data_IF_648424975618
#
_entry.id   IF_648424975618
#
_cell.length_a   1.000
_cell.length_b   1.000
_cell.length_c   1.000
_cell.angle_alpha   90.00
_cell.angle_beta   90.00
_cell.angle_gamma   90.00
#
_symmetry.space_group_name_H-M   'P 1'
#
loop_
_entity.id
_entity.type
_entity.pdbx_description
1 polymer ?
#
# COMPACT_ATOMS: atom_id res chain seq x y z
N UNK A 1 -29.76 -27.44 -10.80
CA UNK A 1 -30.82 -27.24 -10.27
C UNK A 1 -31.16 -26.20 -10.39
N UNK A 2 -32.23 -25.45 -10.12
CA UNK A 2 -32.86 -23.96 -9.58
C UNK A 2 -32.36 -24.10 -8.11
N UNK A 3 -31.94 -24.45 -7.20
CA UNK A 3 -31.19 -24.28 -5.90
C UNK A 3 -30.31 -24.44 -5.55
N UNK A 4 -29.41 -23.89 -4.74
CA UNK A 4 -28.41 -24.01 -4.00
C UNK A 4 -27.90 -25.19 -3.05
N UNK A 5 -26.88 -25.66 -3.44
CA UNK A 5 -26.90 -27.17 -2.50
C UNK A 5 -25.71 -26.62 -1.71
N UNK A 6 -26.24 -26.07 0.05
CA UNK A 6 -25.32 -25.30 1.17
C UNK A 6 -24.35 -26.10 1.21
N UNK A 7 -24.93 -27.50 1.64
CA UNK A 7 -23.73 -28.46 2.24
C UNK A 7 -22.85 -28.77 1.82
N UNK A 8 -23.11 -29.01 0.58
CA UNK A 8 -22.44 -29.38 -0.60
C UNK A 8 -21.45 -28.53 -0.80
N UNK A 9 -21.75 -27.68 -0.90
CA UNK A 9 -20.69 -26.24 -1.14
C UNK A 9 -19.77 -26.10 -0.43
N UNK A 10 -20.27 -25.81 1.28
CA UNK A 10 -19.36 -26.00 2.00
C UNK A 10 -18.18 -27.28 2.42
N UNK A 11 -18.76 -28.25 2.02
CA UNK A 11 -17.96 -29.72 2.04
C UNK A 11 -16.79 -28.99 0.95
N UNK A 12 -17.33 -29.29 0.00
CA UNK A 12 -16.22 -28.63 -1.07
C UNK A 12 -15.02 -27.50 -0.86
N UNK A 13 -15.79 -26.92 -0.38
CA UNK A 13 -14.96 -25.20 0.09
C UNK A 13 -14.25 -26.02 1.44
N UNK A 14 -14.49 -26.59 2.42
CA UNK A 14 -13.53 -26.91 3.25
C UNK A 14 -12.47 -27.91 2.67
N UNK A 15 -12.73 -28.90 2.04
CA UNK A 15 -11.47 -29.67 1.19
C UNK A 15 -10.78 -29.18 0.49
N UNK A 16 -11.23 -28.03 -0.55
CA UNK A 16 -10.32 -26.92 -1.27
C UNK A 16 -9.13 -26.47 -0.05
N UNK A 17 -9.59 -25.90 0.99
CA UNK A 17 -8.86 -25.44 1.80
C UNK A 17 -7.83 -26.33 3.08
N UNK A 18 -8.50 -27.19 2.86
CA UNK A 18 -7.76 -28.40 3.67
C UNK A 18 -6.42 -28.90 2.53
N UNK A 19 -6.95 -29.26 1.45
CA UNK A 19 -5.61 -28.93 0.06
C UNK A 19 -4.59 -28.37 -0.02
N UNK A 20 -5.00 -27.01 0.70
CA UNK A 20 -3.87 -26.17 0.56
C UNK A 20 -2.95 -25.89 1.71
N UNK A 21 -3.62 -26.47 3.05
CA UNK A 21 -3.16 -26.68 4.44
C UNK A 21 -3.17 -25.69 5.56
N UNK A 22 -5.04 -25.24 5.11
CA UNK A 22 -5.62 -23.86 5.54
C UNK A 22 -6.94 -24.57 6.24
N UNK A 23 -7.13 -25.47 7.24
CA UNK A 23 -8.21 -26.48 7.92
C UNK A 23 -8.87 -25.60 8.72
N UNK A 24 -8.11 -24.49 8.98
CA UNK A 24 -9.04 -23.27 10.42
C UNK A 24 -9.15 -22.47 9.19
N UNK A 25 -9.43 -22.25 8.37
CA UNK A 25 -10.23 -21.05 7.89
C UNK A 25 -11.80 -21.65 7.68
N UNK A 26 -12.72 -20.90 8.89
CA UNK A 26 -14.49 -20.85 8.82
C UNK A 26 -14.81 -20.84 7.61
N UNK A 27 -15.96 -21.46 6.83
CA UNK A 27 -16.25 -21.37 5.25
C UNK A 27 -17.51 -20.52 6.02
N UNK A 28 -18.15 -20.43 6.54
CA UNK A 28 -19.13 -19.82 7.20
C UNK A 28 -19.11 -18.70 7.73
N UNK A 29 -18.22 -18.02 7.74
CA UNK A 29 -17.75 -16.52 7.71
C UNK A 29 -18.24 -16.22 6.59
N UNK A 30 -18.96 -14.48 6.27
CA UNK A 30 -18.11 -13.69 5.34
C UNK A 30 -17.13 -13.46 5.21
N UNK A 31 -16.16 -13.55 3.59
CA UNK A 31 -15.17 -13.49 3.70
C UNK A 31 -14.39 -11.89 4.07
N UNK A 32 -15.45 -11.14 4.44
CA UNK A 32 -14.63 -9.51 4.50
C UNK A 32 -14.71 -9.59 6.06
N UNK A 33 -15.03 -10.56 6.70
CA UNK A 33 -14.64 -10.79 8.37
C UNK A 33 -13.22 -11.14 8.64
N UNK A 34 -12.43 -12.02 7.19
CA UNK A 34 -11.19 -12.75 7.12
C UNK A 34 -10.18 -11.62 7.20
N UNK A 35 -9.16 -12.01 7.70
CA UNK A 35 -7.79 -11.28 7.84
C UNK A 35 -7.44 -11.68 6.47
N UNK A 36 -6.83 -10.45 5.97
CA UNK A 36 -6.17 -10.42 4.14
C UNK A 36 -5.70 -11.79 4.06
N UNK A 37 -4.48 -12.68 4.04
CA UNK A 37 -3.84 -13.54 3.98
C UNK A 37 -4.80 -14.54 3.78
N UNK A 38 -6.22 -14.55 5.42
CA UNK A 38 -6.92 -15.82 4.69
C UNK A 38 -8.02 -15.47 3.45
N UNK A 39 -8.10 -14.06 3.18
CA UNK A 39 -8.88 -13.97 2.17
C UNK A 39 -8.00 -14.29 1.05
N UNK A 40 -6.94 -14.01 0.58
CA UNK A 40 -5.93 -14.47 -0.72
C UNK A 40 -6.06 -16.13 -0.28
N UNK A 41 -5.88 -16.88 0.70
CA UNK A 41 -6.26 -18.22 0.59
C UNK A 41 -7.37 -18.80 0.00
N UNK A 42 -8.49 -18.08 0.55
CA UNK A 42 -9.89 -18.50 -0.31
C UNK A 42 -9.75 -18.39 -1.81
N UNK A 43 -9.15 -17.29 -2.02
CA UNK A 43 -9.32 -16.83 -3.56
C UNK A 43 -8.36 -18.07 -4.57
N UNK A 44 -7.15 -18.49 -3.63
CA UNK A 44 -6.60 -19.37 -3.94
C UNK A 44 -7.17 -20.68 -4.10
N UNK A 45 -7.90 -20.68 -3.09
CA UNK A 45 -8.55 -21.98 -3.02
C UNK A 45 -9.92 -22.13 -4.08
N UNK A 46 -10.25 -21.56 -4.37
CA UNK A 46 -11.44 -20.97 -5.29
C UNK A 46 -11.17 -21.88 -6.63
N UNK A 47 -9.52 -20.91 -7.10
CA UNK A 47 -8.99 -21.67 -8.21
C UNK A 47 -8.40 -23.46 -8.44
N UNK A 48 -8.21 -23.31 -7.61
CA UNK A 48 -7.69 -24.84 -7.02
C UNK A 48 -9.28 -25.59 -7.33
N UNK A 49 -10.35 -25.50 -6.45
CA UNK A 49 -11.17 -26.16 -6.72
C UNK A 49 -12.32 -26.29 -7.58
N UNK A 50 -11.49 -25.51 -8.99
CA UNK A 50 -12.16 -25.47 -10.21
C UNK A 50 -11.56 -26.54 -11.28
N UNK A 51 -10.51 -27.57 -10.42
CA UNK A 51 -9.02 -27.94 -11.26
C UNK A 51 -7.91 -27.55 -11.89
N UNK A 52 -7.57 -25.84 -11.70
CA UNK A 52 -7.11 -25.31 -13.01
C UNK A 52 -5.87 -25.58 -13.02
N UNK A 53 -5.34 -25.62 -14.07
CA UNK A 53 -4.34 -26.20 -14.98
C UNK A 53 -3.03 -25.17 -14.92
N UNK A 54 -3.80 -23.62 -14.64
CA UNK A 54 -2.74 -22.99 -14.77
C UNK A 54 -3.78 -21.53 -13.65
N UNK A 55 -2.48 -20.83 -13.03
CA UNK A 55 -3.49 -19.81 -12.36
C UNK A 55 -2.45 -18.67 -12.82
N UNK A 56 -2.78 -17.83 -12.49
CA UNK A 56 -2.25 -16.47 -12.91
C UNK A 56 -2.54 -15.55 -11.43
N UNK A 57 -1.47 -15.26 -10.97
CA UNK A 57 -1.57 -14.49 -9.47
C UNK A 57 -0.97 -12.97 -10.21
N UNK A 58 -1.38 -12.19 -9.49
CA UNK A 58 -1.28 -11.03 -9.84
C UNK A 58 -1.02 -9.88 -8.69
N UNK A 59 0.61 -9.88 -8.19
CA UNK A 59 0.77 -9.05 -6.86
C UNK A 59 0.36 -9.88 -5.74
N UNK A 60 0.41 -11.07 -5.64
CA UNK A 60 -0.75 -11.88 -4.40
C UNK A 60 -0.16 -11.32 -2.86
N UNK A 61 0.94 -11.11 -3.04
CA UNK A 61 1.98 -10.51 -1.76
C UNK A 61 1.67 -9.09 -1.56
N UNK A 62 0.79 -8.47 -2.12
CA UNK A 62 1.24 -6.47 -2.04
C UNK A 62 0.44 -6.16 -0.85
N UNK A 63 0.12 -6.82 0.05
CA UNK A 63 -0.83 -6.67 1.20
C UNK A 63 -0.86 -7.30 2.22
N UNK A 64 0.02 -7.78 2.63
CA UNK A 64 0.42 -9.24 3.26
C UNK A 64 1.08 -9.19 4.35
N UNK A 65 1.62 -9.41 5.16
CA UNK A 65 2.09 -9.47 6.83
C UNK A 65 3.72 -10.84 5.75
N UNK A 66 4.64 -10.53 6.66
CA UNK A 66 5.83 -11.53 6.39
C UNK A 66 5.76 -12.83 6.36
N UNK A 67 4.81 -13.13 7.62
CA UNK A 67 4.35 -14.56 8.32
C UNK A 67 3.49 -15.57 6.59
N UNK A 68 2.33 -14.51 6.45
CA UNK A 68 1.20 -14.95 5.26
C UNK A 68 2.15 -14.68 3.97
N UNK A 69 2.88 -13.99 3.95
CA UNK A 69 3.93 -13.93 1.83
C UNK A 69 4.74 -15.57 2.15
N UNK A 70 4.90 -16.23 3.60
CA UNK A 70 5.70 -17.42 3.38
C UNK A 70 4.82 -18.21 3.70
N UNK A 71 3.62 -18.22 3.94
CA UNK A 71 2.53 -19.15 3.64
C UNK A 71 2.00 -19.53 2.03
N UNK A 72 2.22 -18.35 1.57
CA UNK A 72 1.45 -18.30 0.53
C UNK A 72 2.63 -18.57 -0.98
N UNK A 73 3.76 -18.95 -0.43
CA UNK A 73 5.12 -19.17 -0.88
C UNK A 73 5.26 -20.76 -0.85
N UNK A 74 4.66 -21.12 0.15
CA UNK A 74 4.89 -22.87 0.38
C UNK A 74 3.68 -23.01 -0.31
N UNK A 75 2.54 -22.67 -0.10
CA UNK A 75 1.25 -23.01 -1.01
C UNK A 75 1.59 -23.11 -2.43
N UNK A 76 2.08 -22.11 -3.13
CA UNK A 76 2.62 -22.10 -4.60
C UNK A 76 3.54 -22.87 -5.01
N UNK A 77 4.41 -23.08 -4.19
CA UNK A 77 5.37 -24.65 -4.01
C UNK A 77 4.63 -25.49 -4.20
N UNK A 78 3.79 -26.01 -3.20
CA UNK A 78 3.07 -27.11 -3.39
C UNK A 78 1.77 -27.35 -4.40
N UNK A 79 1.17 -25.98 -5.28
CA UNK A 79 0.91 -26.38 -6.63
C UNK A 79 2.19 -26.49 -7.25
N UNK A 80 2.67 -25.88 -7.70
CA UNK A 80 3.83 -26.33 -8.49
C UNK A 80 4.03 -27.63 -8.76
N UNK A 81 4.04 -28.07 -7.74
CA UNK A 81 4.85 -29.79 -7.71
C UNK A 81 3.33 -31.05 -7.42
N UNK A 82 2.41 -30.33 -7.73
CA UNK A 82 1.29 -31.10 -8.32
C UNK A 82 1.02 -31.03 -9.80
N UNK A 83 2.08 -29.76 -10.44
CA UNK A 83 1.78 -29.74 -12.08
C UNK A 83 1.12 -28.96 -12.37
N UNK A 84 0.78 -27.86 -11.86
CA UNK A 84 0.02 -26.47 -11.76
C UNK A 84 1.12 -25.47 -12.70
N UNK A 85 0.19 -24.90 -13.82
CA UNK A 85 1.37 -23.72 -14.06
C UNK A 85 0.84 -22.66 -13.50
N UNK A 86 2.32 -21.61 -13.48
CA UNK A 86 1.74 -20.59 -12.58
C UNK A 86 2.53 -19.27 -13.31
N UNK A 87 1.70 -18.38 -13.36
CA UNK A 87 2.11 -17.23 -14.16
C UNK A 87 1.89 -16.11 -12.67
N UNK A 88 3.33 -15.71 -12.10
CA UNK A 88 3.30 -14.78 -11.12
C UNK A 88 3.78 -13.85 -11.55
N UNK A 89 2.91 -12.73 -11.26
CA UNK A 89 2.98 -11.47 -11.56
C UNK A 89 3.74 -10.23 -10.07
N UNK A 90 4.96 -10.05 -9.86
CA UNK A 90 5.43 -9.15 -8.81
C UNK A 90 6.45 -8.56 -9.43
N UNK A 91 6.43 -7.20 -8.50
CA UNK A 91 7.81 -6.20 -8.78
C UNK A 91 8.70 -6.56 -7.82
N UNK A 92 8.49 -7.34 -6.59
CA UNK A 92 9.18 -7.68 -5.87
C UNK A 92 10.33 -8.43 -6.30
N UNK A 93 11.86 -8.18 -6.46
CA UNK A 93 13.10 -9.26 -6.67
C UNK A 93 12.74 -10.44 -6.04
N UNK A 94 13.00 -10.16 -4.38
CA UNK A 94 12.97 -11.78 -4.29
C UNK A 94 12.03 -12.55 -4.46
N UNK A 95 10.86 -12.10 -4.37
CA UNK A 95 10.04 -13.03 -4.30
C UNK A 95 9.95 -14.23 -6.13
N UNK A 96 10.60 -13.20 -7.13
CA UNK A 96 10.94 -13.80 -8.25
C UNK A 96 12.29 -14.54 -8.43
N UNK A 97 12.98 -14.51 -7.52
CA UNK A 97 14.40 -15.51 -7.57
C UNK A 97 14.15 -16.59 -6.48
N UNK A 98 13.01 -16.63 -5.98
CA UNK A 98 12.86 -17.31 -4.52
C UNK A 98 11.91 -18.17 -5.14
N UNK A 99 10.88 -17.81 -6.42
CA UNK A 99 10.20 -18.56 -6.34
C UNK A 99 9.73 -19.15 -8.27
N UNK A 100 10.43 -18.66 -8.87
CA UNK A 100 10.37 -18.38 -10.42
C UNK A 100 11.06 -19.17 -10.86
N UNK A 101 11.25 -20.14 -11.65
CA UNK A 101 11.79 -20.62 -13.19
C UNK A 101 12.23 -20.10 -13.98
N UNK A 102 11.28 -19.17 -14.20
CA UNK A 102 11.50 -18.06 -15.70
C UNK A 102 11.16 -17.09 -15.39
N UNK A 103 11.91 -15.73 -15.56
CA UNK A 103 10.93 -14.47 -15.36
C UNK A 103 11.50 -13.53 -17.04
N UNK A 104 10.25 -13.40 -17.34
CA UNK A 104 9.76 -12.38 -18.36
C UNK A 104 9.81 -10.79 -17.75
N UNK A 105 10.51 -10.21 -18.50
CA UNK A 105 10.72 -8.75 -18.07
C UNK A 105 9.97 -7.62 -18.99
N UNK A 106 8.75 -7.11 -18.54
CA UNK A 106 8.06 -6.00 -19.46
C UNK A 106 8.20 -4.46 -19.41
N UNK A 107 8.28 -4.05 -20.18
CA UNK A 107 8.61 -2.30 -20.04
C UNK A 107 7.39 -2.16 -20.73
N UNK A 108 6.79 -0.98 -20.25
CA UNK A 108 5.85 -0.14 -21.46
C UNK A 108 5.09 -0.71 -22.35
N UNK A 109 4.64 -1.79 -21.79
CA UNK A 109 3.36 -2.88 -22.64
C UNK A 109 4.67 -3.95 -23.58
N UNK A 110 5.76 -3.62 -23.82
CA UNK A 110 6.82 -4.23 -24.69
C UNK A 110 7.69 -5.06 -23.91
N UNK A 111 7.84 -6.98 -24.59
CA UNK A 111 8.70 -7.68 -24.07
C UNK A 111 9.85 -6.79 -24.14
N UNK A 112 10.82 -7.41 -23.43
CA UNK A 112 12.11 -6.66 -22.75
C UNK A 112 12.95 -8.18 -23.16
N UNK A 113 12.82 -8.90 -22.31
CA UNK A 113 13.93 -9.99 -21.77
C UNK A 113 13.02 -10.98 -21.70
N UNK A 114 13.21 -12.65 -21.86
CA UNK A 114 12.57 -14.14 -20.86
C UNK A 114 13.66 -14.63 -20.58
N UNK A 115 14.89 -15.17 -19.88
CA UNK A 115 15.37 -15.99 -18.85
C UNK A 115 15.10 -16.83 -17.84
N UNK A 116 15.98 -17.87 -17.96
CA UNK A 116 15.72 -18.73 -16.78
C UNK A 116 16.39 -17.86 -15.19
N UNK A 117 15.98 -18.09 -14.36
CA UNK A 117 15.99 -17.55 -13.35
C UNK A 117 17.42 -17.76 -12.53
N UNK A 118 18.11 -18.79 -12.73
CA UNK A 118 19.31 -19.05 -12.92
C UNK A 118 20.35 -18.36 -13.63
N UNK A 119 19.81 -17.99 -14.21
CA UNK A 119 21.03 -16.61 -15.61
C UNK A 119 20.67 -15.44 -15.06
N UNK A 120 19.93 -15.30 -14.02
CA UNK A 120 19.74 -13.78 -13.84
C UNK A 120 20.41 -13.02 -12.68
N UNK A 121 20.58 -12.05 -12.96
CA UNK A 121 21.60 -11.49 -11.39
C UNK A 121 20.25 -10.35 -10.51
N UNK A 122 20.06 -9.73 -9.70
CA UNK A 122 19.65 -8.43 -9.54
C UNK A 122 19.82 -7.56 -10.32
N UNK A 123 20.93 -7.06 -10.43
CA UNK A 123 21.36 -5.68 -11.51
C UNK A 123 20.78 -5.92 -12.70
N UNK A 124 21.20 -7.57 -13.62
CA UNK A 124 20.19 -7.26 -14.53
C UNK A 124 18.78 -7.44 -14.98
N UNK A 125 18.46 -8.07 -13.99
CA UNK A 125 16.84 -7.72 -13.68
C UNK A 125 16.54 -6.53 -13.60
N UNK A 126 16.86 -5.95 -12.69
CA UNK A 126 16.59 -3.98 -12.54
C UNK A 126 17.33 -3.60 -13.57
N UNK A 127 18.13 -3.60 -14.42
CA UNK A 127 18.67 -2.79 -15.51
C UNK A 127 17.62 -3.05 -17.04
N UNK A 128 16.99 -4.42 -16.85
CA UNK A 128 16.05 -4.92 -17.71
C UNK A 128 14.97 -3.89 -17.70
N UNK A 129 13.80 -4.22 -16.16
CA UNK A 129 12.86 -3.31 -15.57
C UNK A 129 13.14 -1.92 -15.87
N UNK A 130 14.31 -0.92 -15.67
CA UNK A 130 14.04 0.17 -15.67
C UNK A 130 14.99 0.68 -16.83
N UNK A 131 15.30 0.16 -17.70
CA UNK A 131 15.83 0.08 -18.79
C UNK A 131 17.25 1.21 -19.16
N UNK A 132 18.15 1.62 -17.78
CA UNK A 132 19.61 2.40 -18.11
C UNK A 132 20.08 1.35 -16.43
N UNK A 133 21.31 1.34 -17.29
CA UNK A 133 22.43 1.28 -16.00
C UNK A 133 22.41 2.18 -14.85
N UNK A 134 22.14 1.37 -13.55
CA UNK A 134 21.77 2.24 -12.48
C UNK A 134 23.18 2.41 -11.40
N UNK A 135 24.01 3.23 -12.14
CA UNK A 135 25.11 4.12 -11.55
C UNK A 135 24.89 4.55 -10.13
N UNK A 136 23.92 4.99 -10.23
CA UNK A 136 23.04 5.35 -8.80
C UNK A 136 21.66 5.29 -8.46
N UNK A 137 21.20 4.36 -7.65
CA UNK A 137 19.86 4.32 -7.66
C UNK A 137 19.17 5.40 -6.69
N UNK A 138 19.79 5.84 -5.99
CA UNK A 138 19.14 7.06 -4.61
C UNK A 138 20.69 7.49 -4.88
N UNK A 139 20.84 8.76 -5.23
CA UNK A 139 21.94 9.69 -5.26
C UNK A 139 21.63 10.49 -3.83
N UNK A 140 21.98 10.23 -3.12
CA UNK A 140 21.56 10.49 -1.57
C UNK A 140 22.46 11.67 -1.53
N UNK A 141 21.90 13.17 -1.68
CA UNK A 141 21.93 14.30 -1.27
C UNK A 141 21.75 14.41 0.36
N UNK A 142 22.93 14.75 1.03
CA UNK A 142 22.24 15.17 2.41
C UNK A 142 22.02 16.43 2.59
N UNK A 143 21.17 17.23 2.79
CA UNK A 143 20.24 18.11 3.59
C UNK A 143 20.67 18.53 4.60
N UNK A 144 20.96 19.74 4.61
CA UNK A 144 21.65 20.58 5.76
C UNK A 144 20.10 20.45 6.91
N UNK A 145 21.06 20.06 7.88
CA UNK A 145 19.81 19.74 9.55
C UNK A 145 19.13 21.13 9.80
N UNK A 146 17.96 21.58 9.57
CA UNK A 146 17.70 22.75 10.16
C UNK A 146 16.89 22.65 11.48
N UNK A 147 16.20 23.59 11.65
CA UNK A 147 15.49 23.71 12.83
C UNK A 147 14.39 22.32 13.27
N UNK A 148 14.23 22.24 14.29
CA UNK A 148 13.24 21.32 14.65
C UNK A 148 12.16 21.86 14.29
N UNK A 149 11.18 21.38 13.46
CA UNK A 149 9.84 21.40 12.58
C UNK A 149 8.83 20.88 13.68
N UNK A 150 8.88 19.83 13.52
CA UNK A 150 7.36 19.19 14.42
C UNK A 150 8.10 17.97 15.47
N UNK A 151 7.90 18.05 16.54
CA UNK A 151 8.24 17.89 17.48
C UNK A 151 7.19 16.85 18.28
N UNK A 152 7.02 15.51 18.52
CA UNK A 152 6.24 14.41 19.02
C UNK A 152 6.88 14.06 20.62
N UNK A 153 6.05 14.03 21.49
CA UNK A 153 6.64 13.43 23.05
C UNK A 153 5.67 12.59 23.40
N UNK A 154 6.06 11.37 23.48
CA UNK A 154 5.23 10.25 24.63
C UNK A 154 3.88 10.24 24.29
N UNK A 155 3.40 9.88 22.41
CA UNK A 155 2.17 10.00 22.21
C UNK A 155 1.69 8.35 22.57
N UNK A 156 0.71 8.45 23.02
CA UNK A 156 -0.13 7.24 23.26
C UNK A 156 -1.73 6.96 23.02
N UNK A 157 -1.48 5.94 22.38
CA UNK A 157 -3.26 5.73 22.00
C UNK A 157 -3.37 4.19 22.64
N UNK A 158 -4.55 3.81 23.43
CA UNK A 158 -4.68 2.52 23.97
C UNK A 158 -4.73 0.89 22.71
N UNK A 159 -3.95 0.35 23.05
CA UNK A 159 -3.98 -0.83 22.14
C UNK A 159 -3.33 -0.65 21.16
N UNK A 160 -2.67 0.70 20.69
CA UNK A 160 -2.07 1.16 19.26
C UNK A 160 -0.70 1.56 19.69
N UNK A 161 -0.45 3.10 20.30
CA UNK A 161 0.84 3.55 20.39
C UNK A 161 1.23 3.68 21.25
N UNK A 162 2.29 3.54 22.02
CA UNK A 162 3.05 3.24 23.24
C UNK A 162 4.58 4.19 23.59
N UNK A 163 4.30 5.48 24.08
CA UNK A 163 5.11 6.79 24.67
C UNK A 163 5.67 6.57 23.29
N UNK A 164 5.17 7.02 22.29
CA UNK A 164 5.78 7.17 20.94
C UNK A 164 6.22 9.01 20.76
N UNK A 165 7.67 9.05 20.68
CA UNK A 165 8.32 10.33 20.85
C UNK A 165 9.04 10.42 19.28
N UNK A 166 9.47 11.31 18.99
CA UNK A 166 10.23 11.57 17.93
C UNK A 166 10.27 13.31 16.98
N UNK A 167 11.46 13.71 16.47
CA UNK A 167 11.34 15.04 15.92
C UNK A 167 11.54 15.17 14.44
N UNK A 168 10.92 15.79 13.58
CA UNK A 168 11.38 15.92 11.94
C UNK A 168 11.76 17.80 12.12
N UNK A 169 13.04 17.55 11.15
CA UNK A 169 13.72 18.91 11.18
C UNK A 169 13.55 19.62 9.66
N UNK A 170 13.44 20.41 9.44
CA UNK A 170 13.68 21.67 8.37
C UNK A 170 14.31 20.74 7.49
N UNK A 171 13.82 20.78 6.42
CA UNK A 171 15.38 20.49 5.04
C UNK A 171 15.85 18.61 5.24
N UNK A 172 15.25 17.79 5.94
CA UNK A 172 15.30 16.76 6.15
C UNK A 172 14.17 15.71 5.92
N UNK A 173 14.27 14.74 5.31
CA UNK A 173 13.59 13.73 5.49
C UNK A 173 13.34 12.56 6.41
N UNK A 174 12.94 12.14 7.33
CA UNK A 174 12.67 11.66 8.87
C UNK A 174 12.07 10.61 7.92
N UNK A 175 12.70 8.91 8.13
CA UNK A 175 11.88 7.91 7.83
C UNK A 175 11.76 7.17 8.63
N UNK A 176 10.00 6.44 8.91
CA UNK A 176 10.13 5.42 9.27
C UNK A 176 9.77 4.10 9.08
N UNK A 177 10.88 3.44 10.24
CA UNK A 177 10.78 1.69 9.49
C UNK A 177 9.85 1.17 10.43
N UNK A 178 9.53 0.16 10.29
CA UNK A 178 8.75 -1.09 11.01
C UNK A 178 8.32 -2.30 10.33
N UNK A 179 7.72 -3.54 11.02
CA UNK A 179 6.81 -4.71 9.88
C UNK A 179 5.23 -4.35 10.03
N UNK A 180 4.46 -4.47 9.13
CA UNK A 180 3.32 -4.55 9.58
C UNK A 180 2.35 -4.68 10.84
N UNK A 181 1.31 -3.25 10.96
CA UNK A 181 1.24 -3.52 12.58
C UNK A 181 2.35 -2.94 13.58
N UNK A 182 2.97 -2.03 13.05
CA UNK A 182 4.02 -1.46 14.15
C UNK A 182 3.40 0.08 14.45
N UNK A 183 2.30 0.01 14.02
CA UNK A 183 1.47 1.35 14.59
C UNK A 183 2.38 2.85 13.80
N UNK A 184 3.28 2.61 12.48
CA UNK A 184 3.89 3.71 11.70
C UNK A 184 2.65 4.45 11.51
N UNK A 185 1.11 4.42 10.45
CA UNK A 185 0.33 4.31 9.97
C UNK A 185 -0.47 5.34 11.01
N UNK A 186 -0.52 4.97 11.82
CA UNK A 186 -1.23 5.47 13.20
C UNK A 186 -0.91 6.43 14.02
N UNK A 187 0.60 6.30 14.15
CA UNK A 187 1.66 7.07 14.30
C UNK A 187 1.27 8.92 13.77
N UNK A 188 0.95 8.61 12.44
CA UNK A 188 1.24 9.82 11.52
C UNK A 188 -0.52 10.34 11.48
N UNK A 189 -1.36 9.38 11.67
CA UNK A 189 -2.98 9.84 11.71
C UNK A 189 -3.08 10.54 13.03
N UNK A 190 -2.27 9.94 13.83
CA UNK A 190 -2.46 10.77 15.32
C UNK A 190 -2.05 12.08 15.10
N UNK A 191 -1.06 12.23 14.36
CA UNK A 191 -0.11 13.71 14.79
C UNK A 191 -0.96 14.19 13.85
N UNK A 192 -1.81 13.83 12.66
CA UNK A 192 -2.74 14.73 11.76
C UNK A 192 -4.37 14.61 12.22
N UNK A 193 -4.06 14.38 13.42
CA UNK A 193 -5.73 14.47 14.15
C UNK A 193 -6.51 13.31 13.67
N UNK A 194 -6.51 12.71 13.04
CA UNK A 194 -7.41 11.80 12.15
C UNK A 194 -7.58 11.09 12.95
N UNK A 195 -6.51 10.06 14.36
CA UNK A 195 -7.03 9.43 15.50
C UNK A 195 -6.69 10.17 16.61
N UNK A 196 -7.42 9.85 17.43
CA UNK A 196 -7.36 10.34 18.95
C UNK A 196 -6.38 10.46 19.95
N UNK A 197 -5.66 11.05 19.98
CA UNK A 197 -4.41 10.63 21.06
C UNK A 197 -5.03 10.11 22.64
N UNK A 198 -4.96 9.69 23.54
CA UNK A 198 -5.03 9.58 24.53
C UNK A 198 -4.43 10.51 25.76
N UNK A 199 -2.76 10.73 25.42
CA UNK A 199 -2.21 11.30 25.87
C UNK A 199 -0.50 11.78 25.14
N UNK A 200 0.03 12.62 25.28
CA UNK A 200 1.07 13.36 24.48
C UNK A 200 1.06 14.31 23.87
N UNK A 201 2.51 15.38 23.57
CA UNK A 201 2.49 16.56 23.30
C UNK A 201 3.31 16.79 21.70
N UNK A 202 2.30 17.19 21.05
CA UNK A 202 2.86 17.74 19.23
C UNK A 202 3.39 19.09 19.99
N UNK A 203 4.38 19.42 19.05
CA UNK A 203 4.80 20.88 18.89
C UNK A 203 5.22 21.05 17.66
N UNK A 204 5.04 22.27 17.25
CA UNK A 204 5.34 22.85 15.84
C UNK A 204 6.38 24.10 16.22
N UNK A 205 7.48 23.98 15.62
CA UNK A 205 9.06 25.09 15.34
C UNK A 205 8.53 25.01 17.41
N UNK A 206 8.51 24.49 18.13
CA UNK A 206 8.93 25.04 19.31
C UNK A 206 7.32 25.30 20.41
N UNK A 207 6.70 25.47 19.56
CA UNK A 207 5.05 26.18 19.79
C UNK A 207 4.59 24.76 20.19
N UNK A 208 3.76 24.56 21.73
CA UNK A 208 3.00 23.63 21.86
C UNK A 208 2.00 23.67 21.37
N UNK A 209 1.32 22.54 20.56
CA UNK A 209 0.09 22.58 19.76
C UNK A 209 -1.15 21.72 20.23
N UNK A 210 -2.71 21.94 19.94
CA UNK A 210 -3.32 20.99 20.23
C UNK A 210 -3.65 20.78 18.49
N UNK A 211 -3.68 19.38 17.97
CA UNK A 211 -4.31 19.09 17.19
C UNK A 211 -5.19 17.60 17.16
N UNK A 212 -6.55 17.98 17.52
CA UNK A 212 -7.68 17.47 17.68
C UNK A 212 -8.39 16.79 16.38
N UNK A 213 -8.06 17.38 15.02
CA UNK A 213 -8.64 16.98 13.68
C UNK A 213 -7.85 17.62 12.77
N UNK A 214 -7.96 16.96 11.26
CA UNK A 214 -7.22 17.16 10.25
C UNK A 214 -6.85 18.46 10.28
N UNK A 215 -8.33 19.55 10.39
CA UNK A 215 -8.25 20.69 10.06
C UNK A 215 -7.08 21.74 10.93
N UNK A 216 -6.89 21.09 11.86
CA UNK A 216 -5.81 22.09 12.75
C UNK A 216 -4.45 21.55 12.61
N UNK A 217 -4.27 20.50 11.96
CA UNK A 217 -3.32 20.05 11.58
C UNK A 217 -3.24 20.96 9.73
N UNK A 218 -3.64 20.98 8.89
CA UNK A 218 -3.43 22.14 7.83
C UNK A 218 -3.67 23.28 8.15
N UNK A 219 -4.24 23.88 9.25
CA UNK A 219 -3.87 25.21 9.85
C UNK A 219 -2.75 25.56 10.46
N UNK A 220 -1.65 24.00 10.63
CA UNK A 220 -0.20 24.44 10.48
C UNK A 220 0.49 24.19 10.19
N UNK A 221 0.18 23.96 8.96
CA UNK A 221 0.63 23.63 7.72
C UNK A 221 1.10 22.49 7.40
N UNK A 222 0.93 21.20 8.23
CA UNK A 222 1.10 20.01 8.54
C UNK A 222 -0.05 19.30 7.38
N UNK A 223 0.43 18.58 5.93
CA UNK A 223 -0.16 17.69 5.25
C UNK A 223 -0.11 16.35 5.55
N UNK A 224 -0.91 15.36 4.99
CA UNK A 224 -0.83 13.98 5.35
C UNK A 224 -1.10 12.94 3.85
N UNK A 225 -0.39 12.73 3.20
CA UNK A 225 -0.85 11.78 2.35
C UNK A 225 -0.99 9.73 2.50
N UNK A 226 -1.79 9.68 2.41
CA UNK A 226 -2.33 8.32 2.89
C UNK A 226 -2.01 7.41 2.15
N UNK A 227 -1.90 5.93 2.76
CA UNK A 227 -1.52 5.08 2.26
C UNK A 227 -2.65 4.27 1.25
N UNK A 228 -3.99 4.55 1.62
CA UNK A 228 -5.34 4.00 1.36
C UNK A 228 -5.73 5.35 0.53
N UNK A 229 -5.36 5.75 -1.03
CA UNK A 229 -5.79 6.31 -2.00
C UNK A 229 -7.03 6.41 -2.03
N UNK A 230 -7.70 5.33 -2.13
CA UNK A 230 -9.24 5.59 -2.64
C UNK A 230 -10.25 5.23 -1.53
N UNK A 231 -10.18 4.77 -0.36
CA UNK A 231 -10.70 5.17 0.56
C UNK A 231 -10.64 6.53 1.89
N UNK A 232 -9.42 7.00 1.80
CA UNK A 232 -9.09 8.37 2.91
C UNK A 232 -8.49 9.67 1.54
N UNK A 233 -7.61 9.22 0.75
CA UNK A 233 -6.77 10.18 0.06
C UNK A 233 -7.98 11.14 -1.35
N UNK A 234 -8.78 10.46 -1.81
CA UNK A 234 -9.77 11.00 -2.93
C UNK A 234 -10.75 11.21 -3.03
N UNK A 235 -11.67 11.58 -3.07
CA UNK A 235 -13.04 11.47 -3.79
C UNK A 235 -13.05 11.45 -5.15
N UNK A 236 -12.92 9.97 -5.15
CA UNK A 236 -13.37 9.41 -6.56
C UNK A 236 -14.25 9.61 -7.75
N UNK A 237 -15.43 10.36 -7.32
CA UNK A 237 -16.67 10.89 -7.78
C UNK A 237 -16.18 12.28 -8.40
N UNK A 238 -15.26 12.73 -7.84
CA UNK A 238 -14.98 14.26 -8.74
C UNK A 238 -13.75 14.39 -9.22
N UNK A 239 -13.89 15.31 -10.23
CA UNK A 239 -12.42 15.85 -11.19
C UNK A 239 -11.28 15.91 -10.49
N UNK A 240 -10.30 15.88 -11.20
CA UNK A 240 -8.86 15.31 -10.89
C UNK A 240 -9.04 17.43 -10.47
N UNK A 241 -9.33 18.36 -10.78
CA UNK A 241 -9.07 19.79 -10.36
C UNK A 241 -9.31 19.92 -8.88
N UNK A 242 -10.89 19.16 -8.85
CA UNK A 242 -12.04 19.76 -7.62
C UNK A 242 -10.82 18.66 -6.43
N UNK A 243 -10.24 17.77 -6.89
CA UNK A 243 -9.08 16.59 -5.56
C UNK A 243 -8.15 17.49 -5.34
N UNK A 244 -7.45 18.16 -6.33
CA UNK A 244 -6.42 19.06 -6.09
C UNK A 244 -6.73 20.24 -4.58
N UNK A 245 -7.96 20.83 -4.90
CA UNK A 245 -8.25 22.08 -4.37
C UNK A 245 -9.04 21.77 -2.52
N UNK A 246 -9.64 20.23 -2.91
CA UNK A 246 -10.07 20.04 -1.70
C UNK A 246 -9.92 20.39 -0.55
N UNK A 247 -8.63 20.36 -0.14
CA UNK A 247 -7.81 20.70 1.33
C UNK A 247 -7.91 22.30 1.32
N UNK A 248 -8.30 22.79 0.56
CA UNK A 248 -7.56 24.49 0.73
C UNK A 248 -9.08 25.12 0.00
N UNK A 249 -10.34 24.90 0.04
CA UNK A 249 -11.26 25.28 -0.89
C UNK A 249 -11.44 26.93 -0.35
N UNK A 250 -10.93 27.22 1.44
CA UNK A 250 -11.32 28.20 1.42
C UNK A 250 -10.44 29.47 0.73
N UNK A 251 -9.34 28.96 0.00
CA UNK A 251 -8.20 29.60 -0.44
C UNK A 251 -8.73 29.72 -2.14
N UNK A 252 -9.43 29.27 -2.60
CA UNK A 252 -10.73 29.23 -3.74
C UNK A 252 -12.01 29.97 -3.48
N UNK A 253 -12.31 30.47 -2.49
CA UNK A 253 -14.14 30.72 -2.29
C UNK A 253 -13.82 32.36 -2.15
N UNK A 254 -14.75 33.12 -2.35
CA UNK A 254 -15.07 34.39 -2.83
C UNK A 254 -16.01 34.77 -2.37
N UNK A 255 -16.28 34.89 -0.77
CA UNK A 255 -17.39 34.89 0.00
C UNK A 255 -18.14 33.12 0.32
N UNK A 256 -19.31 33.27 -0.49
CA UNK A 256 -20.23 31.88 -0.10
C UNK A 256 -19.63 31.06 -1.40
N UNK A 257 -19.11 31.80 -2.60
CA UNK A 257 -18.87 31.20 -3.50
C UNK A 257 -17.44 30.78 -4.11
N UNK A 258 -17.24 29.58 -4.87
CA UNK A 258 -16.22 28.86 -5.06
C UNK A 258 -15.59 29.63 -6.54
N UNK A 259 -14.14 30.57 -6.62
CA UNK A 259 -13.59 30.86 -7.91
C UNK A 259 -13.33 29.97 -8.97
N UNK A 260 -14.41 29.74 -9.92
CA UNK A 260 -13.99 28.37 -10.53
C UNK A 260 -12.46 28.92 -11.54
N UNK A 261 -12.41 29.99 -12.40
CA UNK A 261 -11.36 30.54 -13.03
C UNK A 261 -9.86 30.29 -12.37
N UNK A 262 -10.16 30.53 -10.71
CA UNK A 262 -9.00 30.61 -10.37
C UNK A 262 -8.53 28.66 -10.14
N UNK A 263 -9.69 27.66 -9.59
CA UNK A 263 -9.68 26.62 -9.62
C UNK A 263 -8.90 25.71 -10.77
N UNK A 264 -9.66 26.44 -11.87
CA UNK A 264 -9.14 25.67 -13.05
C UNK A 264 -7.27 25.54 -13.73
N UNK A 265 -7.05 27.67 -13.26
CA UNK A 265 -5.74 27.44 -13.19
C UNK A 265 -4.81 27.04 -12.10
N UNK A 266 -5.11 26.74 -11.07
CA UNK A 266 -4.40 26.17 -9.86
C UNK A 266 -4.25 24.08 -10.49
N UNK A 267 -5.28 24.00 -10.77
CA UNK A 267 -5.50 22.12 -12.06
C UNK A 267 -4.69 22.03 -12.50
N UNK A 268 -4.49 22.87 -14.04
CA UNK A 268 -3.63 23.16 -14.80
C UNK A 268 -2.00 23.22 -14.48
N UNK A 269 -1.75 24.18 -13.52
CA UNK A 269 -0.54 24.14 -13.18
C UNK A 269 0.15 23.23 -12.13
N UNK A 270 -1.09 22.41 -11.45
CA UNK A 270 -0.09 21.31 -10.60
C UNK A 270 -0.17 20.32 -11.61
N UNK A 271 -1.11 20.00 -12.69
CA UNK A 271 -1.08 18.83 -13.53
C UNK A 271 0.27 19.15 -14.10
N UNK A 272 0.51 20.50 -14.83
CA UNK A 272 2.07 20.56 -15.47
C UNK A 272 3.53 20.55 -14.53
N UNK A 273 3.23 20.72 -13.14
CA UNK A 273 4.44 20.98 -12.35
C UNK A 273 4.44 19.40 -11.73
N UNK A 274 3.62 18.69 -11.52
CA UNK A 274 3.24 17.16 -11.15
C UNK A 274 3.39 15.85 -12.48
N UNK A 275 3.54 16.98 -13.96
CA UNK A 275 3.55 15.78 -14.83
C UNK A 275 2.08 14.46 -14.81
N UNK A 276 1.09 15.17 -14.12
CA UNK A 276 0.03 14.59 -14.31
C UNK A 276 -0.22 14.01 -15.53
N UNK A 277 -0.88 12.62 -15.87
CA UNK A 277 -0.95 12.27 -17.14
C UNK A 277 -2.48 12.37 -17.12
N UNK A 278 -3.38 12.72 -17.60
CA UNK A 278 -4.49 13.03 -17.46
C UNK A 278 -5.33 12.73 -18.93
N UNK A 279 -6.33 12.04 -19.03
CA UNK A 279 -7.00 12.00 -20.16
C UNK A 279 -6.91 13.28 -21.30
#
# INVERSE_FOLDING_TARGET
GLLLDYPRMHAEAEEALKTLGHPEINVHLECGKLGVGQQQMVEIAKAVSLDAKLIIMDEPTSSLGKEEIEQLMETVRGLKAKGVAILFVSHKLEELFELCDRVTVMRDGEHIITEDTVNLTEDSLINAMVGRTLDNLYPKEFGTKGEVWLEAKGLNEAGVLHDVSFKAHAGQITGFAGLVGAGRTETMRAVFGADKLDSGEIYVKGEKVHIRTPKDAIKRKIAFLTEDRKGQGLVLNLDVRTNLVLANMKGFSNGPFLDKDRIEQAGNDNVSALKIKTP
#
